data_IF_144309073225
#
_entry.id   IF_144309073225
#
_cell.length_a   1.000
_cell.length_b   1.000
_cell.length_c   1.000
_cell.angle_alpha   90.00
_cell.angle_beta   90.00
_cell.angle_gamma   90.00
#
_symmetry.space_group_name_H-M   'P 1'
#
loop_
_entity.id
_entity.type
_entity.pdbx_description
1 polymer ?
#
# COMPACT_ATOMS: atom_id res chain seq x y z
N UNK A 1 -13.32 -2.97 -15.83
CA UNK A 1 -12.87 -2.37 -14.95
C UNK A 1 -11.79 -2.48 -14.10
N UNK A 2 -11.59 -3.71 -13.64
CA UNK A 2 -10.48 -3.82 -13.22
C UNK A 2 -8.71 -3.65 -13.86
N UNK A 3 -9.17 -4.41 -15.05
CA UNK A 3 -8.09 -4.44 -16.48
C UNK A 3 -7.83 -3.05 -16.91
N UNK A 4 -8.92 -2.19 -17.07
CA UNK A 4 -8.92 -0.31 -17.10
C UNK A 4 -7.57 0.46 -16.12
N UNK A 5 -8.20 0.09 -14.55
CA UNK A 5 -7.33 0.12 -13.66
C UNK A 5 -5.94 -0.22 -13.88
N UNK A 6 -5.56 -1.44 -14.13
CA UNK A 6 -4.20 -1.99 -14.49
C UNK A 6 -3.69 -1.22 -15.78
N UNK A 7 -4.05 -0.31 -16.05
CA UNK A 7 -3.30 0.18 -17.51
C UNK A 7 -3.29 1.41 -17.23
N UNK A 8 -4.50 1.83 -16.56
CA UNK A 8 -4.42 3.53 -16.26
C UNK A 8 -3.20 3.67 -15.06
N UNK A 9 -2.87 2.64 -14.16
CA UNK A 9 -1.58 2.91 -13.22
C UNK A 9 -0.62 2.50 -13.78
N UNK A 10 -0.30 1.57 -15.02
CA UNK A 10 0.67 1.39 -15.49
C UNK A 10 1.26 2.64 -16.78
N UNK A 11 0.66 3.72 -16.66
CA UNK A 11 0.32 4.87 -17.75
C UNK A 11 1.19 5.72 -16.78
N UNK A 12 1.22 5.79 -15.55
CA UNK A 12 2.17 6.66 -14.53
C UNK A 12 3.64 6.60 -15.05
N UNK A 13 4.19 7.94 -14.94
CA UNK A 13 5.53 7.93 -15.06
C UNK A 13 6.50 8.01 -13.53
N UNK A 14 6.39 6.64 -12.92
CA UNK A 14 7.40 6.64 -11.88
C UNK A 14 8.68 7.48 -11.51
N UNK A 15 9.50 7.40 -13.10
CA UNK A 15 10.95 8.24 -12.54
C UNK A 15 10.27 9.89 -12.09
N UNK A 16 9.17 10.66 -13.08
CA UNK A 16 8.93 11.86 -12.90
C UNK A 16 8.64 12.03 -11.18
N UNK A 17 7.54 11.04 -10.88
CA UNK A 17 6.88 10.95 -9.13
C UNK A 17 8.12 10.76 -8.63
N UNK A 18 9.11 10.01 -8.65
CA UNK A 18 10.19 10.04 -7.69
C UNK A 18 11.07 11.02 -7.22
N UNK A 19 11.26 11.43 -8.76
CA UNK A 19 11.96 12.93 -8.89
C UNK A 19 11.64 14.31 -7.86
N UNK A 20 10.36 13.96 -7.62
CA UNK A 20 9.58 14.73 -6.82
C UNK A 20 9.40 14.51 -5.35
N UNK A 21 9.01 13.42 -4.82
CA UNK A 21 9.45 12.98 -3.74
C UNK A 21 10.93 12.96 -3.21
N UNK A 22 11.71 12.39 -3.55
CA UNK A 22 12.92 11.92 -3.47
C UNK A 22 13.61 13.54 -3.25
N UNK A 23 13.20 14.48 -3.41
CA UNK A 23 13.63 16.38 -3.12
C UNK A 23 13.25 16.62 -1.76
N UNK A 24 12.22 15.91 -1.25
CA UNK A 24 11.38 16.15 -0.47
C UNK A 24 11.65 15.31 1.20
N UNK A 25 11.53 13.96 0.78
CA UNK A 25 12.01 12.88 1.94
C UNK A 25 12.89 11.90 1.64
N UNK A 26 13.99 11.97 0.57
CA UNK A 26 14.84 11.20 0.23
C UNK A 26 14.57 9.53 -0.07
N UNK A 27 13.40 10.03 -0.50
CA UNK A 27 12.65 8.56 -1.15
C UNK A 27 13.82 8.07 -1.98
N UNK A 28 13.94 6.17 -1.48
CA UNK A 28 15.05 5.77 -2.80
C UNK A 28 13.72 5.19 -3.81
N UNK A 29 14.45 5.40 -5.18
CA UNK A 29 14.04 4.90 -6.28
C UNK A 29 13.07 3.63 -6.19
N UNK A 30 13.65 2.47 -5.75
CA UNK A 30 13.35 0.92 -5.63
C UNK A 30 12.13 0.78 -4.35
N UNK A 31 11.94 1.28 -3.88
CA UNK A 31 10.98 1.90 -2.80
C UNK A 31 9.98 2.11 -3.42
N UNK A 32 9.35 3.63 -4.60
CA UNK A 32 8.86 3.80 -5.24
C UNK A 32 8.72 2.87 -6.28
N UNK A 33 9.52 2.17 -6.93
CA UNK A 33 9.27 0.78 -7.41
C UNK A 33 8.55 -0.12 -7.43
N UNK A 34 8.95 -0.53 -6.39
CA UNK A 34 8.25 -1.68 -5.39
C UNK A 34 6.51 -1.57 -5.03
N UNK A 35 6.41 -0.21 -4.64
CA UNK A 35 5.24 -0.05 -4.51
C UNK A 35 4.50 -0.15 -5.62
N UNK A 36 4.68 0.46 -6.58
CA UNK A 36 4.20 0.65 -7.84
C UNK A 36 3.75 -0.43 -8.55
N UNK A 37 4.77 -1.29 -8.73
CA UNK A 37 4.70 -2.55 -9.23
C UNK A 37 3.87 -3.66 -8.07
N UNK A 38 3.81 -3.48 -7.04
CA UNK A 38 3.19 -4.13 -6.42
C UNK A 38 1.70 -4.34 -6.34
N UNK A 39 1.24 -3.11 -6.66
CA UNK A 39 -0.14 -2.34 -6.77
C UNK A 39 -0.63 -2.60 -8.24
N UNK A 40 0.31 -2.62 -9.08
CA UNK A 40 -0.25 -3.36 -10.73
C UNK A 40 -0.48 -4.55 -10.32
N UNK A 41 0.30 -5.35 -10.02
CA UNK A 41 0.33 -6.93 -9.68
C UNK A 41 -0.66 -7.49 -9.07
N UNK A 42 -1.73 -6.56 -7.96
CA UNK A 42 -2.65 -6.60 -6.92
C UNK A 42 -3.66 -6.61 -7.74
N UNK A 43 -3.71 -5.52 -8.95
CA UNK A 43 -5.21 -5.40 -9.82
C UNK A 43 -4.88 -6.58 -10.99
N UNK A 44 -3.91 -7.19 -10.99
CA UNK A 44 -3.57 -7.71 -11.73
C UNK A 44 -4.24 -9.67 -11.65
N UNK A 45 -4.07 -9.65 -10.34
CA UNK A 45 -4.38 -10.84 -9.37
C UNK A 45 -5.79 -10.74 -9.46
N UNK A 46 -6.50 -10.07 -9.46
CA UNK A 46 -7.98 -9.68 -8.32
C UNK A 46 -7.87 -9.63 -7.14
N UNK A 47 -6.82 -8.88 -6.09
CA UNK A 47 -6.37 -9.32 -5.24
C UNK A 47 -7.72 -9.03 -4.24
N UNK A 48 -7.39 -10.07 -3.20
CA UNK A 48 -8.64 -9.28 -2.18
C UNK A 48 -7.92 -8.34 -1.51
N UNK A 49 -8.94 -7.72 -0.56
CA UNK A 49 -8.75 -6.61 0.38
C UNK A 49 -7.36 -7.17 1.55
N UNK A 50 -7.43 -8.19 1.96
CA UNK A 50 -6.81 -9.11 2.60
C UNK A 50 -5.13 -9.00 2.34
N UNK A 51 -5.19 -9.46 0.81
CA UNK A 51 -3.42 -9.14 0.14
C UNK A 51 -3.16 -7.81 0.04
N UNK A 52 -4.33 -6.86 -0.56
CA UNK A 52 -4.06 -5.76 0.17
C UNK A 52 -3.29 -5.23 0.99
N UNK A 53 -3.73 -5.52 2.17
CA UNK A 53 -3.16 -5.19 3.57
C UNK A 53 -1.56 -5.93 4.17
N UNK A 54 -2.12 -7.15 3.44
CA UNK A 54 -0.48 -7.64 3.65
C UNK A 54 0.38 -7.52 2.33
N UNK A 55 0.21 -6.88 1.47
CA UNK A 55 0.98 -5.97 0.88
C UNK A 55 1.86 -4.91 1.31
N UNK A 56 1.01 -3.91 1.71
CA UNK A 56 0.94 -2.84 2.52
C UNK A 56 2.26 -2.94 3.36
N UNK A 57 1.75 -4.01 4.48
CA UNK A 57 2.38 -4.17 5.99
C UNK A 57 3.92 -4.76 5.71
N UNK A 58 3.82 -5.56 4.50
CA UNK A 58 5.37 -6.31 3.94
C UNK A 58 6.27 -4.69 3.52
N UNK A 59 5.74 -3.53 2.59
CA UNK A 59 6.10 -2.46 2.02
C UNK A 59 6.26 -1.63 2.75
N UNK A 60 5.37 -1.52 4.18
CA UNK A 60 6.02 -0.86 5.36
C UNK A 60 7.27 -1.12 6.28
N UNK A 61 7.49 -2.38 6.45
CA UNK A 61 7.94 -3.44 7.35
C UNK A 61 9.75 -3.47 6.16
N UNK A 62 9.33 -3.54 4.85
CA UNK A 62 11.11 -3.18 3.89
C UNK A 62 11.81 -2.19 3.87
N UNK A 63 10.75 -0.84 4.40
CA UNK A 63 11.26 0.82 4.67
C UNK A 63 11.18 0.75 6.22
N UNK A 64 10.92 0.36 6.83
CA UNK A 64 11.71 0.32 8.24
C UNK A 64 12.59 -0.02 8.61
N UNK A 65 13.45 0.25 9.55
CA UNK A 65 14.45 -0.37 10.21
C UNK A 65 14.47 -1.14 11.36
N UNK A 66 15.22 -2.06 12.11
CA UNK A 66 14.47 -2.13 13.43
C UNK A 66 14.07 -1.59 14.53
N UNK A 67 12.90 -2.23 15.17
CA UNK A 67 12.48 -1.44 16.15
C UNK A 67 13.20 -0.77 17.36
N UNK A 68 14.37 -1.34 17.56
CA UNK A 68 15.62 -1.20 18.41
C UNK A 68 16.13 0.64 18.22
N UNK A 69 16.13 0.48 16.81
CA UNK A 69 16.55 1.69 15.77
C UNK A 69 16.31 2.84 16.75
N UNK A 70 17.20 3.88 17.08
CA UNK A 70 17.16 4.64 18.09
C UNK A 70 16.01 6.37 17.12
N UNK A 71 16.04 6.57 16.07
CA UNK A 71 14.84 6.97 15.25
C UNK A 71 13.91 6.23 14.66
N UNK A 72 13.95 5.55 15.28
CA UNK A 72 12.44 4.42 14.40
C UNK A 72 11.40 5.16 14.36
N UNK A 73 10.99 6.27 15.07
CA UNK A 73 9.62 6.85 15.24
C UNK A 73 9.51 7.68 14.22
N UNK A 74 10.73 7.95 14.14
CA UNK A 74 11.29 9.68 13.21
C UNK A 74 11.11 8.87 11.41
N UNK A 75 11.97 8.02 11.40
CA UNK A 75 11.62 7.28 9.85
C UNK A 75 10.33 6.70 9.64
N UNK A 76 9.46 6.09 10.65
CA UNK A 76 7.88 5.74 10.51
C UNK A 76 6.96 6.79 10.00
N UNK A 77 6.94 8.02 10.78
CA UNK A 77 6.45 9.37 11.10
C UNK A 77 7.11 9.70 9.18
N UNK A 78 8.26 10.05 8.64
CA UNK A 78 8.96 10.07 7.16
C UNK A 78 8.54 9.47 6.64
N UNK A 79 7.83 7.87 6.58
CA UNK A 79 7.43 6.67 5.46
C UNK A 79 5.95 7.45 5.11
N UNK A 80 5.20 8.17 6.61
CA UNK A 80 3.99 8.43 6.53
C UNK A 80 3.59 9.83 5.29
N UNK A 81 5.10 10.81 5.51
CA UNK A 81 4.87 11.98 4.75
C UNK A 81 5.28 11.37 3.36
N UNK A 82 6.23 10.47 3.06
CA UNK A 82 6.70 9.77 1.87
C UNK A 82 5.45 9.62 0.75
N UNK A 83 4.67 8.66 2.24
CA UNK A 83 3.23 7.82 1.15
C UNK A 83 2.54 9.00 0.63
N UNK A 84 1.99 9.90 1.95
CA UNK A 84 1.06 10.69 1.36
C UNK A 84 1.75 11.52 0.41
N UNK A 85 3.21 12.00 0.07
CA UNK A 85 3.67 12.79 -0.67
C UNK A 85 3.03 11.77 -2.51
N UNK A 86 4.08 10.38 -2.54
CA UNK A 86 3.82 9.77 -3.42
C UNK A 86 2.25 9.84 -3.83
N UNK A 87 1.53 9.20 -3.19
CA UNK A 87 0.08 8.92 -3.63
C UNK A 87 -0.77 9.62 -4.43
N UNK A 88 -0.25 11.26 -3.41
CA UNK A 88 -0.73 12.59 -4.09
C UNK A 88 -0.26 13.08 -5.54
N UNK A 89 0.77 12.67 -5.85
CA UNK A 89 2.00 12.53 -7.59
C UNK A 89 0.84 11.59 -8.20
N UNK A 90 0.60 10.31 -7.84
CA UNK A 90 -0.35 9.22 -8.33
C UNK A 90 -1.81 9.96 -8.50
N UNK A 91 -2.11 10.19 -7.98
CA UNK A 91 -3.59 10.97 -8.04
C UNK A 91 -3.75 12.54 -8.66
N UNK A 92 -3.11 12.98 -9.06
CA UNK A 92 -2.26 13.93 -9.43
C UNK A 92 -2.54 13.77 -11.15
N UNK A 93 -1.43 12.98 -11.36
CA UNK A 93 -1.27 12.22 -13.02
C UNK A 93 -2.40 11.25 -13.21
N UNK A 94 -3.55 10.91 -12.67
CA UNK A 94 -4.67 10.41 -12.94
C UNK A 94 -5.55 10.94 -12.96
N UNK A 95 -5.60 12.47 -12.47
CA UNK A 95 -6.80 13.59 -13.02
C UNK A 95 -6.31 14.27 -14.25
N UNK A 96 -5.43 14.48 -14.54
CA UNK A 96 -4.59 15.44 -15.79
C UNK A 96 -4.81 14.34 -16.79
N UNK A 97 -5.01 13.25 -16.66
CA UNK A 97 -5.36 12.59 -17.59
C UNK A 97 -6.40 11.82 -17.94
N UNK A 98 -7.50 12.33 -16.78
CA UNK A 98 -9.00 11.90 -17.19
C UNK A 98 -9.49 11.04 -17.48
N UNK A 99 -8.72 9.88 -16.70
CA UNK A 99 -9.14 8.48 -16.63
C UNK A 99 -10.41 8.29 -15.66
N UNK A 100 -10.80 7.05 -16.60
CA UNK A 100 -12.38 7.05 -16.64
C UNK A 100 -12.21 6.41 -15.03
N UNK A 101 -11.25 5.92 -14.34
CA UNK A 101 -11.02 4.86 -13.36
C UNK A 101 -10.73 5.85 -11.93
N UNK A 102 -10.47 7.19 -12.29
CA UNK A 102 -9.98 8.74 -11.50
C UNK A 102 -10.99 8.09 -10.23
N UNK A 103 -12.43 7.66 -10.32
CA UNK A 103 -13.24 7.96 -8.76
C UNK A 103 -12.87 6.72 -7.86
N UNK A 104 -12.45 5.86 -8.77
CA UNK A 104 -12.35 4.21 -8.10
C UNK A 104 -10.97 4.50 -7.26
N UNK A 105 -10.12 5.02 -8.23
CA UNK A 105 -8.54 5.23 -7.18
C UNK A 105 -8.60 6.20 -6.44
N UNK A 106 -9.41 7.13 -6.39
CA UNK A 106 -9.34 8.34 -4.70
C UNK A 106 -10.06 7.39 -4.03
N UNK A 107 -11.07 6.67 -4.43
CA UNK A 107 -11.36 5.54 -3.11
C UNK A 107 -10.87 4.88 -2.54
N UNK A 108 -9.67 3.88 -3.39
CA UNK A 108 -8.85 3.02 -3.20
C UNK A 108 -7.57 4.21 -2.63
N UNK A 109 -7.28 5.50 -2.95
CA UNK A 109 -6.35 5.91 -2.12
C UNK A 109 -6.58 6.49 -0.59
N UNK A 110 -7.91 7.03 -0.47
CA UNK A 110 -8.60 7.51 0.99
C UNK A 110 -8.39 5.96 2.09
N UNK A 111 -8.59 4.91 1.02
CA UNK A 111 -8.75 3.68 2.26
C UNK A 111 -6.74 3.12 2.65
N UNK A 112 -6.15 3.09 1.75
CA UNK A 112 -4.73 2.84 1.72
C UNK A 112 -4.42 4.16 2.83
N UNK A 113 -4.53 5.52 2.59
CA UNK A 113 -3.64 6.12 3.27
C UNK A 113 -4.56 6.28 5.10
N UNK A 114 -5.20 5.68 5.42
CA UNK A 114 -6.14 5.21 6.69
C UNK A 114 -5.31 4.06 6.99
N UNK A 115 -4.86 3.47 5.99
CA UNK A 115 -4.23 1.77 6.53
C UNK A 115 -2.76 2.18 6.95
N UNK A 116 -2.28 2.95 5.98
CA UNK A 116 -1.10 3.21 6.36
C UNK A 116 -0.53 4.14 7.86
N UNK A 117 -1.84 4.81 7.87
CA UNK A 117 -1.48 5.62 9.08
C UNK A 117 -1.95 4.61 10.17
N UNK A 118 -2.73 3.57 10.45
CA UNK A 118 -3.29 2.47 11.24
C UNK A 118 -2.16 1.72 11.56
N UNK A 119 -1.49 1.31 10.51
CA UNK A 119 -0.26 0.09 10.71
C UNK A 119 0.86 1.35 11.18
N UNK A 120 1.11 2.14 11.10
CA UNK A 120 2.28 3.07 11.15
C UNK A 120 2.17 3.44 12.67
N UNK A 121 0.85 3.83 12.99
CA UNK A 121 0.26 4.10 14.54
C UNK A 121 0.61 2.62 15.21
N UNK A 122 0.47 1.50 14.95
CA UNK A 122 0.54 0.11 15.59
C UNK A 122 1.76 0.19 15.80
N UNK A 123 2.67 0.17 14.66
CA UNK A 123 4.12 -0.29 14.63
C UNK A 123 4.63 0.66 15.72
N UNK A 124 4.34 2.30 15.74
CA UNK A 124 4.86 2.87 17.03
C UNK A 124 4.50 2.65 18.68
N UNK A 125 2.95 2.52 18.53
CA UNK A 125 2.63 1.62 19.90
C UNK A 125 3.03 0.69 20.23
N UNK A 126 3.69 -0.10 19.44
CA UNK A 126 3.57 -1.55 20.33
C UNK A 126 2.47 -2.65 20.12
N UNK A 127 1.44 -2.20 19.54
CA UNK A 127 0.18 -2.81 19.32
C UNK A 127 0.22 -3.79 17.94
N UNK A 128 1.05 -4.01 17.37
CA UNK A 128 1.11 -5.29 16.20
C UNK A 128 0.09 -6.09 16.63
N UNK A 129 -0.78 -6.17 16.66
CA UNK A 129 -2.05 -7.48 16.39
C UNK A 129 -1.41 -7.68 15.20
N UNK A 130 -1.51 -9.38 15.24
CA UNK A 130 -0.89 -10.19 13.96
C UNK A 130 -3.32 -10.44 13.10
N UNK A 131 -2.55 -9.24 12.33
CA UNK A 131 -4.08 -9.08 11.22
C UNK A 131 -4.01 -10.71 10.88
N UNK A 132 -5.29 -10.77 11.05
CA UNK A 132 -5.50 -12.44 10.77
C UNK A 132 -6.93 -12.30 9.55
N UNK A 133 -5.85 -13.03 7.98
CA UNK A 133 -6.95 -12.70 7.04
C UNK A 133 -8.28 -12.96 7.34
N UNK A 134 -9.26 -12.93 6.79
CA UNK A 134 -10.83 -13.13 6.65
C UNK A 134 -11.01 -14.30 6.23
N UNK A 135 -9.75 -15.02 4.90
CA UNK A 135 -9.79 -16.02 3.69
C UNK A 135 -9.45 -16.83 4.62
N UNK A 136 -8.54 -16.79 6.02
CA UNK A 136 -7.80 -18.28 6.40
C UNK A 136 -9.31 -18.39 7.41
N UNK A 137 -9.72 -17.76 8.12
CA UNK A 137 -10.36 -17.92 8.87
C UNK A 137 -11.90 -18.53 8.48
N UNK A 138 -12.21 -18.57 7.32
CA UNK A 138 -13.15 -19.30 6.51
C UNK A 138 -13.00 -19.89 5.99
N UNK A 139 -11.54 -20.34 5.45
CA UNK A 139 -10.61 -21.37 4.67
C UNK A 139 -10.71 -22.69 6.43
N UNK A 140 -10.56 -22.47 7.37
CA UNK A 140 -10.40 -23.55 8.43
C UNK A 140 -11.73 -23.52 9.07
N UNK A 141 -12.61 -23.11 8.87
CA UNK A 141 -14.13 -22.88 9.48
C UNK A 141 -15.03 -23.78 8.30
N UNK A 142 -14.83 -23.65 7.08
CA UNK A 142 -14.56 -24.86 5.78
C UNK A 142 -14.27 -26.22 5.88
N UNK A 143 -12.85 -26.62 6.05
CA UNK A 143 -12.08 -27.38 6.17
C UNK A 143 -12.61 -28.35 7.82
N UNK A 144 -13.18 -27.52 8.87
CA UNK A 144 -13.49 -28.22 10.20
C UNK A 144 -14.84 -28.56 9.90
N UNK A 145 -15.93 -27.93 8.72
CA UNK A 145 -17.21 -28.24 8.95
C UNK A 145 -16.73 -29.88 7.81
N UNK A 146 -15.88 -29.55 6.94
CA UNK A 146 -15.80 -31.07 5.95
C UNK A 146 -15.48 -32.48 6.76
N UNK A 147 -14.58 -32.11 8.34
CA UNK A 147 -13.99 -32.68 9.04
C UNK A 147 -14.92 -33.54 9.88
N UNK A 148 -16.51 -32.87 10.09
CA UNK A 148 -17.18 -33.09 10.61
C UNK A 148 -18.80 -33.52 10.48
N UNK A 149 -18.38 -33.86 8.95
CA UNK A 149 -19.63 -34.52 8.18
C UNK A 149 -19.05 -35.76 7.73
#
# INVERSE_FOLDING_TARGET
LVQQKRADLEKIDIMKIHEQISWVTECPLETVQTIHSGMVGLLDTHASFDDWHVFLVKSINSCLPERSHPNYTVKAKKFIMSWSYYSSMVIRDLTLRSVQTFGSFHLIRMLLDELVSHVIEQKIQNTEAEYIPQNIIIKTGQELKQTLA
#
